data_IF_168314181830
#
_entry.id   IF_168314181830
#
_cell.length_a   1.000
_cell.length_b   1.000
_cell.length_c   1.000
_cell.angle_alpha   90.00
_cell.angle_beta   90.00
_cell.angle_gamma   90.00
#
_symmetry.space_group_name_H-M   'P 1'
#
loop_
_entity.id
_entity.type
_entity.pdbx_description
1 polymer ?
#
# COMPACT_ATOMS: atom_id res chain seq x y z
N UNK A 1 -18.44 18.28 -7.43
CA UNK A 1 -17.79 16.56 -8.28
C UNK A 1 -18.00 17.12 -8.96
N UNK A 2 -16.23 16.88 -9.69
CA UNK A 2 -16.00 17.00 -11.00
C UNK A 2 -14.99 15.93 -11.35
N UNK A 3 -15.03 15.17 -12.66
CA UNK A 3 -13.70 14.31 -12.87
C UNK A 3 -13.23 14.75 -14.56
N UNK A 4 -12.75 14.17 -15.09
CA UNK A 4 -11.65 14.86 -16.12
C UNK A 4 -11.36 13.23 -17.05
N UNK A 5 -12.34 13.13 -18.00
CA UNK A 5 -12.17 11.58 -18.88
C UNK A 5 -10.89 11.62 -20.01
N UNK A 6 -10.63 13.17 -20.17
CA UNK A 6 -9.40 13.54 -21.16
C UNK A 6 -8.14 13.42 -20.57
N UNK A 7 -7.24 12.45 -20.45
CA UNK A 7 -5.99 12.60 -20.22
C UNK A 7 -5.12 14.37 -20.18
N UNK A 8 -4.45 14.40 -19.20
CA UNK A 8 -3.84 15.75 -19.12
C UNK A 8 -4.54 16.84 -18.50
N UNK A 9 -6.07 16.33 -18.41
CA UNK A 9 -6.89 17.70 -18.19
C UNK A 9 -7.16 17.64 -16.43
N UNK A 10 -7.18 16.71 -15.96
CA UNK A 10 -7.39 16.57 -14.56
C UNK A 10 -6.71 17.69 -13.91
N UNK A 11 -6.75 17.66 -12.93
CA UNK A 11 -6.64 18.92 -11.55
C UNK A 11 -5.54 18.89 -11.04
N UNK A 12 -5.06 19.88 -10.43
CA UNK A 12 -3.44 19.99 -9.48
C UNK A 12 -4.01 19.52 -8.73
N UNK A 13 -3.20 18.54 -7.47
CA UNK A 13 -3.38 18.54 -6.28
C UNK A 13 -3.45 19.71 -5.18
N UNK A 14 -2.74 21.08 -5.48
CA UNK A 14 -2.91 21.94 -4.79
C UNK A 14 -4.24 22.79 -5.27
N UNK A 15 -4.28 22.60 -5.98
CA UNK A 15 -5.66 23.27 -6.64
C UNK A 15 -7.07 22.63 -6.55
N UNK A 16 -7.08 21.58 -5.87
CA UNK A 16 -8.52 20.64 -5.17
C UNK A 16 -8.36 21.00 -3.85
N UNK A 17 -6.48 20.84 -3.28
CA UNK A 17 -6.76 21.10 -1.90
C UNK A 17 -7.57 22.77 -1.34
N UNK A 18 -6.88 23.71 -2.37
CA UNK A 18 -7.52 25.15 -1.90
C UNK A 18 -8.98 25.27 -2.09
N UNK A 19 -9.54 24.62 -3.25
CA UNK A 19 -10.95 24.66 -3.70
C UNK A 19 -11.93 23.94 -2.47
N UNK A 20 -11.46 22.85 -1.75
CA UNK A 20 -11.65 22.36 -0.62
C UNK A 20 -11.53 22.83 0.27
N UNK A 21 -10.81 23.13 0.85
CA UNK A 21 -10.75 24.20 1.94
C UNK A 21 -11.81 25.69 2.27
N UNK A 22 -11.72 26.09 0.64
CA UNK A 22 -12.67 27.36 0.56
C UNK A 22 -14.34 26.61 0.54
N UNK A 23 -14.65 25.26 0.19
CA UNK A 23 -16.20 25.28 0.12
C UNK A 23 -16.17 24.64 1.80
N UNK A 24 -15.20 23.84 2.47
CA UNK A 24 -15.70 23.76 3.55
C UNK A 24 -15.15 24.98 4.80
N UNK A 25 -15.02 26.07 4.47
CA UNK A 25 -15.06 27.55 5.43
C UNK A 25 -16.52 27.93 4.64
N UNK A 26 -17.28 26.96 4.19
CA UNK A 26 -18.62 27.99 4.02
C UNK A 26 -19.74 26.68 4.33
N UNK A 27 -19.10 25.83 5.29
CA UNK A 27 -19.92 24.81 5.48
C UNK A 27 -20.78 23.87 4.78
N UNK A 28 -20.29 23.74 3.80
CA UNK A 28 -20.55 22.93 2.56
C UNK A 28 -19.10 21.28 2.82
N UNK A 29 -20.37 20.53 1.62
CA UNK A 29 -19.05 18.83 1.88
C UNK A 29 -18.43 18.66 0.80
N UNK A 30 -17.25 18.16 0.02
CA UNK A 30 -16.56 18.00 -0.86
C UNK A 30 -17.00 16.60 -1.38
N UNK A 31 -16.59 16.47 -3.04
CA UNK A 31 -16.72 14.76 -3.09
C UNK A 31 -15.31 15.05 -4.98
N UNK A 32 -15.19 14.13 -4.45
CA UNK A 32 -14.13 13.72 -5.63
C UNK A 32 -14.33 12.34 -6.65
N UNK A 33 -13.43 12.04 -7.45
CA UNK A 33 -13.34 10.67 -8.56
C UNK A 33 -12.27 10.42 -8.34
N UNK A 34 -12.36 8.96 -8.25
CA UNK A 34 -10.95 8.08 -8.38
C UNK A 34 -11.40 7.36 -9.78
N UNK A 35 -10.66 7.06 -10.55
CA UNK A 35 -10.00 6.50 -11.01
C UNK A 35 -10.38 4.96 -10.71
N UNK A 36 -11.00 3.82 -11.63
CA UNK A 36 -11.29 2.45 -11.40
C UNK A 36 -10.40 1.87 -12.41
N UNK A 37 -9.72 0.72 -11.64
CA UNK A 37 -8.85 -0.64 -12.26
C UNK A 37 -9.50 -1.11 -12.96
N UNK A 38 -10.60 -1.66 -13.10
CA UNK A 38 -11.62 -2.79 -13.52
C UNK A 38 -12.07 -2.19 -14.93
N UNK A 39 -13.67 -1.79 -15.44
CA UNK A 39 -14.26 -1.60 -16.25
C UNK A 39 -14.20 -0.46 -16.43
N UNK A 40 -13.31 0.39 -17.36
CA UNK A 40 -13.29 1.85 -18.05
C UNK A 40 -14.61 2.87 -18.52
N UNK A 41 -15.08 3.66 -18.23
CA UNK A 41 -16.28 3.89 -18.73
C UNK A 41 -15.73 5.00 -20.50
N UNK A 42 -16.38 4.45 -21.32
CA UNK A 42 -16.20 5.63 -22.69
C UNK A 42 -16.72 6.80 -22.35
N UNK A 43 -16.83 7.84 -23.73
CA UNK A 43 -16.22 7.36 -25.06
C UNK A 43 -14.48 6.89 -24.68
N UNK A 44 -13.35 7.27 -24.02
CA UNK A 44 -11.96 7.84 -24.25
C UNK A 44 -11.32 6.36 -23.23
N UNK A 45 -12.00 5.73 -22.69
CA UNK A 45 -11.59 4.30 -21.76
C UNK A 45 -10.40 5.05 -20.80
N UNK A 46 -9.68 5.95 -20.47
CA UNK A 46 -8.50 6.51 -20.29
C UNK A 46 -8.68 6.84 -18.36
N UNK A 47 -9.93 6.16 -17.89
CA UNK A 47 -10.52 6.37 -16.65
C UNK A 47 -10.73 8.23 -16.02
N UNK A 48 -11.43 8.03 -14.79
CA UNK A 48 -12.26 9.73 -14.32
C UNK A 48 -11.91 9.89 -13.35
N UNK A 49 -10.52 10.22 -13.33
CA UNK A 49 -10.07 11.01 -11.95
C UNK A 49 -10.22 11.93 -11.90
N UNK A 50 -10.81 12.99 -10.28
CA UNK A 50 -10.46 13.92 -10.22
C UNK A 50 -9.38 14.71 -10.52
N UNK A 51 -8.10 14.27 -9.85
CA UNK A 51 -6.47 14.60 -10.21
C UNK A 51 -5.95 13.81 -11.16
N UNK A 52 -5.31 14.71 -11.94
CA UNK A 52 -4.28 13.93 -13.00
C UNK A 52 -2.95 13.29 -12.42
N UNK A 53 -2.94 13.41 -11.14
CA UNK A 53 -1.55 12.01 -10.51
C UNK A 53 -2.48 11.15 -10.26
N UNK A 54 -3.47 10.91 -9.98
CA UNK A 54 -4.29 9.64 -9.97
C UNK A 54 -4.39 8.64 -10.74
N UNK A 55 -4.38 9.25 -12.52
CA UNK A 55 -4.66 8.55 -13.49
C UNK A 55 -3.33 7.47 -13.97
N UNK A 56 -3.64 6.00 -13.98
CA UNK A 56 -3.33 4.74 -13.67
C UNK A 56 -2.27 4.36 -11.96
N UNK A 57 -3.15 5.64 -11.13
CA UNK A 57 -2.76 5.05 -9.60
C UNK A 57 -3.51 4.01 -9.29
N UNK A 58 -2.87 3.23 -8.59
CA UNK A 58 -4.12 2.44 -7.69
C UNK A 58 -4.93 3.25 -6.96
N UNK A 59 -6.21 2.17 -6.81
CA UNK A 59 -7.21 3.33 -6.49
C UNK A 59 -7.55 3.53 -5.18
N UNK A 60 -6.64 2.44 -4.11
CA UNK A 60 -6.87 2.34 -2.71
C UNK A 60 -5.89 3.66 -2.40
N UNK A 61 -4.76 3.90 -2.93
CA UNK A 61 -4.20 4.99 -2.87
C UNK A 61 -4.19 6.86 -3.26
N UNK A 62 -5.26 6.60 -4.16
CA UNK A 62 -6.06 7.64 -4.65
C UNK A 62 -6.97 7.89 -3.87
N UNK A 63 -7.78 7.28 -3.10
CA UNK A 63 -8.71 6.98 -2.29
C UNK A 63 -8.03 8.13 -1.24
N UNK A 64 -6.93 7.16 -0.10
CA UNK A 64 -6.16 7.92 0.45
C UNK A 64 -5.40 9.20 0.46
N UNK A 65 -5.30 9.35 -0.87
CA UNK A 65 -4.67 10.83 -0.95
C UNK A 65 -5.39 11.99 -0.76
N UNK A 66 -6.91 11.80 -1.39
CA UNK A 66 -7.98 12.80 -1.53
C UNK A 66 -8.68 12.88 -0.12
N UNK A 67 -8.32 11.89 0.69
CA UNK A 67 -8.40 11.76 2.36
C UNK A 67 -7.29 12.68 3.42
N UNK A 68 -6.69 12.62 2.74
CA UNK A 68 -5.30 13.13 2.71
C UNK A 68 -5.55 15.02 2.55
N UNK A 69 -6.37 15.44 1.27
CA UNK A 69 -6.60 16.72 1.18
C UNK A 69 -7.48 17.20 2.04
N UNK A 70 -8.79 16.16 2.52
CA UNK A 70 -9.74 16.69 3.13
C UNK A 70 -10.90 16.38 2.40
N UNK A 71 -11.26 15.62 1.39
CA UNK A 71 -12.33 15.39 0.42
C UNK A 71 -13.53 14.37 1.54
N UNK A 72 -14.40 14.87 1.67
CA UNK A 72 -15.59 14.40 2.19
C UNK A 72 -15.95 12.77 1.84
N UNK A 73 -16.49 13.12 0.58
CA UNK A 73 -16.91 11.76 -0.29
C UNK A 73 -15.73 11.17 -1.39
N UNK A 74 -15.50 10.30 -1.34
CA UNK A 74 -14.83 9.57 -2.77
C UNK A 74 -15.44 8.78 -3.42
N UNK A 75 -15.73 9.20 -4.85
CA UNK A 75 -16.68 7.66 -5.74
C UNK A 75 -16.04 7.43 -6.73
N UNK A 76 -16.52 6.55 -7.47
CA UNK A 76 -15.41 5.96 -8.56
C UNK A 76 -15.90 6.55 -9.97
N UNK A 77 -15.00 6.94 -10.43
CA UNK A 77 -15.45 7.45 -11.75
C UNK A 77 -15.65 6.53 -12.44
N UNK A 78 -14.94 5.31 -13.05
CA UNK A 78 -14.93 4.51 -13.90
C UNK A 78 -16.92 3.28 -13.68
N UNK A 79 -16.96 2.27 -14.26
CA UNK A 79 -17.60 1.43 -14.38
C UNK A 79 -17.85 0.84 -13.12
N UNK A 80 -15.96 0.05 -12.86
CA UNK A 80 -16.10 -0.94 -11.73
C UNK A 80 -14.59 -0.62 -11.19
N UNK A 81 -13.93 -1.43 -9.71
CA UNK A 81 -12.97 -1.96 -9.70
C UNK A 81 -12.06 -3.37 -10.08
N UNK A 82 -11.35 -3.65 -10.35
CA UNK A 82 -10.66 -4.88 -10.12
C UNK A 82 -11.17 -5.41 -8.94
N UNK A 83 -11.48 -7.10 -9.27
CA UNK A 83 -11.86 -7.89 -8.24
C UNK A 83 -11.00 -7.83 -6.90
N UNK A 84 -9.62 -7.66 -6.95
CA UNK A 84 -8.35 -7.94 -6.11
C UNK A 84 -8.63 -6.33 -5.26
N UNK A 85 -8.92 -5.34 -6.24
CA UNK A 85 -8.83 -3.27 -5.33
C UNK A 85 -10.13 -3.76 -4.71
N UNK A 86 -11.07 -4.80 -5.25
CA UNK A 86 -12.64 -4.28 -4.62
C UNK A 86 -12.28 -4.87 -3.45
N UNK A 87 -12.04 -6.35 -2.71
CA UNK A 87 -11.16 -7.13 -1.82
C UNK A 87 -9.98 -5.89 -0.78
N UNK A 88 -9.39 -5.28 -1.52
CA UNK A 88 -8.42 -4.62 -0.52
C UNK A 88 -9.29 -3.22 0.18
N UNK A 89 -10.32 -2.56 -0.91
CA UNK A 89 -11.19 -1.97 -0.06
C UNK A 89 -12.24 -2.47 0.95
N UNK A 90 -12.73 -3.65 0.93
CA UNK A 90 -13.11 -4.37 2.05
C UNK A 90 -12.89 -4.08 3.47
N UNK A 91 -11.23 -5.30 3.09
CA UNK A 91 -10.11 -5.27 4.21
C UNK A 91 -10.74 -4.04 4.96
N UNK A 92 -10.18 -2.81 4.08
CA UNK A 92 -9.78 -1.31 4.81
C UNK A 92 -11.48 -0.89 5.26
N UNK A 93 -12.03 -0.79 4.58
CA UNK A 93 -13.13 -0.61 5.53
C UNK A 93 -13.94 -1.39 6.50
N UNK A 94 -13.48 -2.48 6.79
CA UNK A 94 -13.78 -3.30 7.85
C UNK A 94 -13.33 -3.80 8.98
N UNK A 95 -11.98 -3.66 8.83
CA UNK A 95 -10.94 -3.63 9.36
C UNK A 95 -9.73 -3.19 9.51
N UNK A 96 -10.07 -2.17 9.08
CA UNK A 96 -8.89 -0.62 8.89
C UNK A 96 -7.30 -1.21 8.81
N UNK A 97 -7.07 -2.81 7.35
CA UNK A 97 -6.00 -3.16 7.23
C UNK A 97 -5.57 -3.39 5.84
N UNK A 98 -4.70 -2.39 5.41
CA UNK A 98 -4.28 -2.33 4.07
C UNK A 98 -3.38 -3.78 3.55
N UNK A 99 -3.75 -4.30 2.48
CA UNK A 99 -3.68 -5.91 1.74
C UNK A 99 -2.74 -5.17 0.65
N UNK A 100 -1.53 -5.86 0.91
CA UNK A 100 -0.74 -5.90 -0.37
C UNK A 100 -0.83 -7.12 -1.06
N UNK A 101 -0.59 -7.12 -2.15
CA UNK A 101 -0.16 -8.45 -2.90
C UNK A 101 1.24 -8.79 -3.17
N UNK A 102 1.57 -9.58 -2.55
CA UNK A 102 2.89 -10.70 -2.93
C UNK A 102 3.67 -11.41 -3.74
N UNK A 103 4.56 -11.10 -4.94
CA UNK A 103 5.15 -12.33 -5.02
C UNK A 103 6.43 -12.79 -4.44
N UNK A 104 6.14 -14.02 -4.10
CA UNK A 104 6.89 -15.34 -3.28
C UNK A 104 8.10 -15.50 -3.96
N UNK A 105 9.05 -15.57 -3.43
CA UNK A 105 10.21 -16.27 -3.51
C UNK A 105 10.35 -17.91 -2.71
N UNK A 106 10.53 -18.98 -3.34
CA UNK A 106 10.08 -20.34 -3.06
C UNK A 106 10.47 -20.74 -1.56
N UNK A 107 9.02 -21.21 -1.00
CA UNK A 107 8.88 -21.56 0.20
C UNK A 107 8.38 -20.89 1.46
N UNK A 108 7.93 -19.86 1.25
CA UNK A 108 8.14 -18.54 2.08
C UNK A 108 6.42 -18.38 2.54
N UNK A 109 5.10 -19.19 1.90
CA UNK A 109 4.03 -18.72 2.01
C UNK A 109 3.35 -18.54 3.23
N UNK A 110 3.84 -19.61 4.21
CA UNK A 110 3.39 -19.17 5.71
C UNK A 110 3.45 -17.66 6.61
N UNK A 111 4.74 -17.19 6.51
CA UNK A 111 5.44 -15.81 6.71
C UNK A 111 4.31 -14.87 6.47
N UNK A 112 3.42 -15.26 5.50
CA UNK A 112 3.01 -13.63 4.87
C UNK A 112 1.38 -13.48 5.35
N UNK A 113 0.98 -14.54 5.97
CA UNK A 113 -0.91 -14.75 5.97
C UNK A 113 -0.95 -13.83 7.36
N UNK A 114 -0.49 -13.85 8.16
CA UNK A 114 -0.68 -12.93 9.51
C UNK A 114 -1.00 -11.39 9.55
N UNK A 115 -1.50 -10.82 9.87
CA UNK A 115 -2.08 -9.28 10.12
C UNK A 115 -1.27 -8.88 10.88
N UNK A 116 0.23 -8.19 9.97
CA UNK A 116 1.00 -7.32 11.21
C UNK A 116 0.81 -5.85 11.17
N UNK A 117 1.04 -5.21 12.22
CA UNK A 117 1.02 -4.29 13.05
C UNK A 117 2.05 -3.75 12.76
N UNK A 118 2.60 -2.09 11.97
CA UNK A 118 3.61 -1.29 12.03
C UNK A 118 4.17 -0.50 12.92
N UNK A 119 5.35 -0.85 13.87
CA UNK A 119 5.68 -0.48 14.95
C UNK A 119 5.58 1.45 14.99
N UNK A 120 5.39 1.58 16.14
CA UNK A 120 5.16 3.38 16.51
C UNK A 120 6.25 3.95 16.16
N UNK A 121 7.65 3.48 16.23
CA UNK A 121 8.92 4.11 15.80
C UNK A 121 8.86 3.94 14.24
N UNK A 122 8.53 4.75 13.80
CA UNK A 122 8.59 4.15 11.80
C UNK A 122 9.70 4.60 11.53
N UNK A 123 10.69 3.63 10.74
CA UNK A 123 12.04 3.78 10.46
C UNK A 123 11.94 4.50 8.96
N UNK A 124 13.29 4.82 8.10
CA UNK A 124 13.30 5.79 6.87
C UNK A 124 12.83 4.87 6.30
N UNK A 125 13.91 3.63 6.18
CA UNK A 125 13.82 2.98 4.81
C UNK A 125 13.09 2.02 5.25
N UNK A 126 12.92 1.40 6.04
CA UNK A 126 11.83 -0.06 6.01
C UNK A 126 10.88 0.09 7.22
N UNK A 127 9.74 -0.46 6.45
CA UNK A 127 7.88 -1.00 6.87
C UNK A 127 8.59 -1.95 7.94
N UNK A 128 8.40 -1.97 9.56
CA UNK A 128 8.97 -2.82 10.69
C UNK A 128 7.59 -3.36 11.15
N UNK A 129 7.48 -4.78 10.92
CA UNK A 129 6.18 -5.53 11.39
C UNK A 129 6.65 -5.64 13.27
N UNK A 130 5.89 -5.02 14.62
CA UNK A 130 6.17 -5.08 15.06
C UNK A 130 5.73 -6.50 16.08
N UNK A 131 5.10 -7.44 15.23
CA UNK A 131 4.38 -8.47 15.77
C UNK A 131 5.34 -9.68 15.26
N UNK A 132 6.28 -9.62 14.38
CA UNK A 132 6.60 -10.52 13.15
C UNK A 132 7.48 -11.68 14.15
N UNK A 133 8.13 -11.00 15.40
CA UNK A 133 9.45 -12.25 15.85
C UNK A 133 8.38 -13.17 16.44
N UNK A 134 7.16 -12.61 17.43
CA UNK A 134 6.47 -13.39 17.89
C UNK A 134 5.86 -14.67 17.36
N UNK A 135 5.24 -14.26 16.14
CA UNK A 135 4.42 -14.99 15.24
C UNK A 135 5.22 -15.94 14.87
N UNK A 136 6.27 -15.83 14.28
CA UNK A 136 7.62 -16.86 14.07
C UNK A 136 7.79 -17.95 14.91
N UNK A 137 8.88 -17.32 16.30
CA UNK A 137 9.28 -18.05 17.71
C UNK A 137 8.26 -19.21 17.89
N UNK A 138 7.56 -19.29 17.18
CA UNK A 138 6.40 -20.53 17.74
C UNK A 138 6.48 -21.35 16.62
N UNK A 139 7.09 -21.67 15.87
CA UNK A 139 6.82 -21.87 13.99
C UNK A 139 8.00 -22.43 13.51
N UNK A 140 9.16 -21.10 13.75
CA UNK A 140 10.36 -21.62 12.58
C UNK A 140 11.86 -21.15 13.31
N UNK A 141 12.59 -21.83 14.32
CA UNK A 141 13.96 -21.82 14.53
C UNK A 141 14.32 -22.63 14.70
N UNK A 142 15.78 -22.44 14.06
CA UNK A 142 16.48 -21.51 13.87
C UNK A 142 15.67 -20.92 12.16
N UNK A 143 16.05 -19.54 11.97
CA UNK A 143 15.89 -19.23 10.70
C UNK A 143 16.85 -19.12 9.47
N UNK A 144 16.81 -20.48 8.74
CA UNK A 144 18.57 -20.17 8.27
C UNK A 144 18.37 -19.22 6.96
N UNK A 145 19.64 -18.80 7.18
CA UNK A 145 20.12 -18.11 5.75
C UNK A 145 19.30 -18.61 4.40
N UNK A 146 18.86 -17.77 3.17
CA UNK A 146 18.63 -17.95 2.46
C UNK A 146 18.01 -16.31 1.61
N UNK A 147 18.51 -16.41 0.45
CA UNK A 147 18.00 -15.31 -0.63
C UNK A 147 18.35 -14.54 -0.10
N UNK A 148 19.89 -14.41 0.37
CA UNK A 148 20.18 -12.81 0.69
C UNK A 148 20.94 -11.97 -0.37
N UNK A 149 19.86 -11.81 -1.08
CA UNK A 149 20.53 -10.40 -2.18
C UNK A 149 20.39 -8.78 -1.62
N UNK A 150 20.36 -8.07 -3.02
CA UNK A 150 19.84 -6.79 -3.01
C UNK A 150 18.01 -7.31 -2.31
N UNK A 151 18.16 -5.89 -1.48
CA UNK A 151 17.15 -5.49 -0.88
C UNK A 151 15.99 -3.92 -1.55
N UNK A 152 15.47 -4.54 -3.05
CA UNK A 152 14.75 -3.46 -3.71
C UNK A 152 13.35 -3.13 -3.03
N UNK A 153 13.21 -1.97 -3.16
CA UNK A 153 12.11 -1.30 -2.64
C UNK A 153 10.77 -2.06 -2.89
N UNK A 154 10.12 -2.40 -2.20
CA UNK A 154 8.92 -3.44 -2.14
C UNK A 154 9.09 -5.10 -2.08
N UNK A 155 10.86 -5.27 -1.53
CA UNK A 155 10.86 -6.66 -0.80
C UNK A 155 10.18 -6.77 0.47
N UNK A 156 9.83 -7.88 0.86
CA UNK A 156 9.34 -8.25 1.76
C UNK A 156 10.52 -8.99 2.37
N UNK A 157 10.36 -8.63 3.79
CA UNK A 157 12.06 -9.62 4.53
C UNK A 157 11.93 -10.03 5.49
N UNK A 158 12.63 -11.32 5.41
CA UNK A 158 12.47 -11.56 6.78
C UNK A 158 14.30 -11.72 7.76
N UNK A 159 14.49 -10.95 9.13
CA UNK A 159 15.85 -11.36 9.49
C UNK A 159 16.30 -12.67 9.86
N UNK A 160 17.19 -13.64 9.48
CA UNK A 160 17.48 -14.96 9.71
C UNK A 160 18.32 -15.02 11.20
N UNK A 161 18.76 -16.12 11.55
CA UNK A 161 19.54 -16.81 12.65
C UNK A 161 20.69 -15.46 12.56
N UNK A 162 21.60 -15.27 11.79
CA UNK A 162 22.73 -14.58 11.98
C UNK A 162 22.72 -12.98 12.57
N UNK A 163 21.47 -12.59 12.26
CA UNK A 163 20.54 -11.72 13.58
C UNK A 163 20.59 -11.76 14.74
N UNK A 164 20.52 -12.81 15.25
CA UNK A 164 20.73 -13.03 16.60
C UNK A 164 18.92 -12.48 17.30
N UNK A 165 19.27 -12.01 18.02
CA UNK A 165 18.04 -11.04 18.94
C UNK A 165 16.86 -10.28 17.99
N UNK A 166 17.22 -10.23 16.92
CA UNK A 166 16.35 -9.83 15.86
C UNK A 166 15.58 -10.77 15.06
N UNK A 167 15.94 -11.76 14.66
CA UNK A 167 15.51 -13.09 13.71
C UNK A 167 14.19 -12.68 13.91
N UNK A 168 13.63 -13.31 12.84
CA UNK A 168 12.04 -12.86 12.70
C UNK A 168 11.65 -12.37 12.37
N UNK A 169 12.06 -10.43 12.30
CA UNK A 169 11.81 -9.63 12.20
C UNK A 169 11.32 -9.06 10.68
N UNK A 170 10.62 -9.19 10.26
CA UNK A 170 9.62 -8.80 9.50
C UNK A 170 9.36 -7.45 8.72
N UNK A 171 10.16 -7.28 7.38
CA UNK A 171 10.20 -5.53 6.90
C UNK A 171 9.50 -5.67 5.96
N UNK A 172 9.40 -4.41 4.94
CA UNK A 172 8.88 -4.44 4.03
C UNK A 172 10.42 -3.23 3.61
N UNK A 173 11.03 -2.75 2.69
CA UNK A 173 11.80 -2.18 2.14
C UNK A 173 11.35 -1.04 1.22
N UNK A 174 11.15 0.14 1.53
CA UNK A 174 10.85 1.59 1.46
C UNK A 174 11.91 2.36 -0.04
N UNK A 175 12.87 2.05 0.12
CA UNK A 175 14.16 2.39 -0.79
C UNK A 175 15.18 1.14 -0.73
N UNK A 176 15.74 1.22 -1.97
CA UNK A 176 16.68 -0.04 -2.12
C UNK A 176 18.16 -0.10 -1.38
N UNK A 177 18.05 -1.36 -0.90
CA UNK A 177 19.30 -1.67 0.16
C UNK A 177 19.96 -2.77 -0.57
N UNK A 178 21.58 -2.80 -0.02
CA UNK A 178 22.60 -3.58 -0.51
C UNK A 178 22.03 -4.84 0.32
N UNK A 179 22.72 -5.98 -0.10
CA UNK A 179 22.37 -7.41 0.27
C UNK A 179 23.36 -7.19 1.41
N UNK A 180 22.02 -8.57 2.64
CA UNK A 180 22.66 -8.33 3.53
C UNK A 180 22.88 -9.79 4.20
N UNK A 181 24.39 -11.08 4.81
CA UNK A 181 23.59 -11.90 4.64
C UNK A 181 22.69 -12.22 5.79
N UNK A 182 22.26 -11.21 6.95
CA UNK A 182 21.78 -11.77 8.22
C UNK A 182 20.00 -11.44 8.08
N UNK A 183 19.61 -11.06 6.57
CA UNK A 183 18.78 -10.67 5.83
C UNK A 183 18.08 -11.48 4.83
N UNK A 184 16.91 -12.32 4.56
CA UNK A 184 16.10 -12.92 3.64
C UNK A 184 15.30 -12.70 2.97
N UNK A 185 15.54 -12.03 1.66
CA UNK A 185 14.52 -11.83 0.86
C UNK A 185 13.37 -12.53 0.75
N UNK A 186 11.81 -12.56 1.02
CA UNK A 186 11.27 -13.55 1.19
C UNK A 186 10.13 -13.15 -0.56
N UNK A 187 9.84 -12.26 -0.17
CA UNK A 187 8.60 -11.92 -1.66
C UNK A 187 8.58 -10.30 -2.18
N UNK A 188 8.73 -9.57 -2.46
CA UNK A 188 7.83 -8.44 -3.25
C UNK A 188 6.25 -8.18 -3.29
N UNK A 189 6.07 -6.93 -2.70
CA UNK A 189 5.22 -5.97 -2.87
C UNK A 189 5.32 -5.68 -4.38
N UNK A 190 3.72 -6.47 -5.10
CA UNK A 190 3.81 -5.76 -6.36
C UNK A 190 3.95 -4.00 -6.99
N UNK A 191 4.31 -4.28 -8.10
CA UNK A 191 5.09 -2.69 -8.22
C UNK A 191 3.67 -2.03 -8.44
N UNK A 192 2.62 -1.96 -9.17
CA UNK A 192 1.51 -1.30 -8.56
C UNK A 192 1.21 -0.85 -7.33
N UNK A 193 1.32 -1.00 -6.05
CA UNK A 193 0.96 -1.09 -4.88
C UNK A 193 2.39 -0.09 -4.15
N UNK A 194 3.09 -0.58 -4.95
CA UNK A 194 4.35 0.34 -4.10
C UNK A 194 3.99 1.96 -3.36
N UNK A 195 3.03 2.39 -4.45
CA UNK A 195 2.67 3.47 -3.90
C UNK A 195 1.58 3.52 -2.73
N UNK A 196 1.21 2.12 -2.01
CA UNK A 196 0.31 2.12 -0.72
C UNK A 196 1.35 2.18 0.51
N UNK A 197 2.51 1.67 0.34
CA UNK A 197 3.91 1.78 0.90
C UNK A 197 3.87 3.15 2.06
N UNK A 198 3.66 4.04 1.49
CA UNK A 198 3.63 5.31 2.44
C UNK A 198 2.13 5.47 3.65
N UNK A 199 1.35 4.61 3.02
CA UNK A 199 0.11 4.67 3.98
C UNK A 199 0.27 3.91 4.78
N UNK A 200 0.60 2.61 5.07
CA UNK A 200 1.40 2.05 5.71
C UNK A 200 2.34 1.78 6.92
N UNK A 201 3.36 2.79 6.09
CA UNK A 201 4.50 3.55 6.78
C UNK A 201 3.60 4.39 7.69
N UNK A 202 2.91 3.79 8.47
CA UNK A 202 2.38 5.07 9.53
C UNK A 202 2.16 4.50 11.21
N UNK A 203 2.37 5.10 11.73
CA UNK A 203 2.39 4.64 13.49
C UNK A 203 1.18 4.05 13.59
N UNK A 204 1.47 2.49 14.16
CA UNK A 204 0.59 1.39 14.59
C UNK A 204 -1.25 1.24 12.99
N UNK A 205 -0.45 1.49 12.15
CA UNK A 205 -1.11 0.96 10.88
C UNK A 205 -0.75 -0.74 11.21
N UNK A 206 -2.44 -1.28 10.46
CA UNK A 206 -2.38 -2.71 10.08
C UNK A 206 -2.04 -3.21 8.62
N UNK A 207 -1.15 -4.06 8.27
CA UNK A 207 -1.53 -4.34 7.11
C UNK A 207 -1.07 -6.27 6.90
N UNK A 208 -1.45 -7.16 6.06
CA UNK A 208 -1.42 -8.10 5.45
C UNK A 208 -0.59 -8.34 3.98
N UNK A 209 -0.27 -9.31 4.10
CA UNK A 209 0.31 -9.94 2.38
C UNK A 209 -0.35 -11.11 2.23
N UNK A 210 -0.50 -11.50 1.00
CA UNK A 210 -1.36 -11.90 0.60
C UNK A 210 -0.30 -12.21 -1.03
N UNK A 211 -0.18 -13.77 -1.39
CA UNK A 211 0.39 -14.20 -2.00
C UNK A 211 -0.10 -14.23 -3.60
N UNK A 212 0.18 -13.32 -4.62
CA UNK A 212 -0.48 -13.34 -6.11
C UNK A 212 -0.39 -14.30 -6.49
#
# INVERSE_FOLDING_TARGET
YNYYPRPETGLAREAVRAHTSFIKSHGLTTGAFIQGDGQQRGPIFAGLPTLEAHRDLHPLAQYFDLLDIGIDTVLIGDLSLAESTLVQFKKWFNERIIQLHVTVLENTVDWLSPVYQVRRDVARDVIRAANSRIEFSNHYHPIAPANCQERLRGSVTIDNAAYLRYEGELQIILGDLLADEKVNVVGRVVMAEHVLLRYVNKPNSRFTCVVR
#
